data_IF_330425938378
#
_entry.id   IF_330425938378
#
_cell.length_a   1.000
_cell.length_b   1.000
_cell.length_c   1.000
_cell.angle_alpha   90.00
_cell.angle_beta   90.00
_cell.angle_gamma   90.00
#
_symmetry.space_group_name_H-M   'P 1'
#
loop_
_entity.id
_entity.type
_entity.pdbx_description
1 polymer ?
#
# COMPACT_ATOMS: atom_id res chain seq x y z
N UNK A 1 27.00 4.32 -4.38
CA UNK A 1 26.20 4.31 -2.90
C UNK A 1 25.20 5.38 -2.85
N UNK A 2 24.06 4.96 -2.70
CA UNK A 2 22.76 5.61 -2.39
C UNK A 2 22.34 5.28 -1.13
N UNK A 3 21.90 6.41 -0.91
CA UNK A 3 21.28 6.72 0.89
C UNK A 3 19.91 6.06 1.15
N UNK A 4 18.87 6.31 -0.05
CA UNK A 4 17.64 6.46 -0.04
C UNK A 4 17.62 5.09 -1.27
N UNK A 5 16.45 4.03 -1.07
CA UNK A 5 16.45 3.17 -2.19
C UNK A 5 15.61 3.98 -3.39
N UNK A 6 15.93 3.83 -4.49
CA UNK A 6 16.02 3.76 -6.11
C UNK A 6 14.81 3.36 -6.28
N UNK A 7 13.54 4.68 -6.93
CA UNK A 7 12.55 4.38 -7.42
C UNK A 7 12.39 3.14 -8.37
N UNK A 8 11.55 2.07 -8.75
CA UNK A 8 11.68 1.31 -9.40
C UNK A 8 10.89 2.29 -10.57
N UNK A 9 12.11 2.12 -11.54
CA UNK A 9 11.41 3.03 -13.06
C UNK A 9 10.66 1.59 -13.98
N UNK A 10 8.86 1.70 -13.75
CA UNK A 10 8.90 0.60 -15.07
C UNK A 10 8.32 1.53 -16.12
N UNK A 11 8.73 1.09 -17.38
CA UNK A 11 8.52 1.94 -18.46
C UNK A 11 7.58 0.77 -19.21
N UNK A 12 6.86 1.86 -20.11
CA UNK A 12 5.37 1.11 -20.16
C UNK A 12 5.77 -0.26 -21.33
N UNK A 13 6.94 -0.66 -21.62
CA UNK A 13 7.15 -2.00 -22.07
C UNK A 13 8.49 -3.11 -21.77
N UNK A 14 8.04 -3.10 -19.94
CA UNK A 14 9.55 -3.34 -19.16
C UNK A 14 8.55 -4.69 -18.06
N UNK A 15 7.93 -5.06 -18.91
CA UNK A 15 6.46 -6.11 -18.53
C UNK A 15 7.50 -7.20 -17.49
N UNK A 16 7.53 -7.08 -16.40
CA UNK A 16 8.40 -7.80 -15.05
C UNK A 16 10.14 -7.85 -15.28
N UNK A 17 9.99 -6.99 -16.00
CA UNK A 17 11.98 -7.13 -16.41
C UNK A 17 12.64 -6.42 -15.07
N UNK A 18 12.03 -5.90 -14.23
CA UNK A 18 12.90 -5.92 -12.92
C UNK A 18 11.87 -6.53 -11.62
N UNK A 19 11.68 -7.51 -12.15
CA UNK A 19 10.74 -8.65 -11.13
C UNK A 19 11.55 -8.96 -9.58
N UNK A 20 12.19 -8.22 -9.00
CA UNK A 20 12.82 -8.61 -7.54
C UNK A 20 12.26 -9.56 -6.56
N UNK A 21 10.81 -9.89 -6.92
CA UNK A 21 9.69 -10.62 -5.75
C UNK A 21 9.95 -11.45 -6.54
N UNK A 22 9.81 -11.82 -7.71
CA UNK A 22 9.65 -13.27 -9.02
C UNK A 22 7.56 -13.26 -8.76
N UNK A 23 7.81 -12.03 -9.03
CA UNK A 23 5.88 -11.93 -8.97
C UNK A 23 5.18 -12.50 -10.13
N UNK A 24 6.38 -12.25 -11.88
CA UNK A 24 5.49 -12.60 -12.81
C UNK A 24 4.19 -13.62 -12.95
N UNK A 25 4.47 -14.47 -12.39
CA UNK A 25 3.56 -16.08 -12.91
C UNK A 25 2.42 -15.26 -12.24
N UNK A 26 2.17 -14.56 -11.30
CA UNK A 26 1.18 -13.92 -10.43
C UNK A 26 0.08 -12.86 -11.29
N UNK A 27 1.25 -12.23 -12.28
CA UNK A 27 0.85 -11.10 -13.49
C UNK A 27 0.11 -11.83 -14.20
N UNK A 28 1.15 -13.18 -15.00
CA UNK A 28 0.46 -13.89 -15.71
C UNK A 28 -1.03 -14.66 -16.07
N UNK A 29 -1.12 -15.21 -14.76
CA UNK A 29 -2.45 -15.74 -14.24
C UNK A 29 -3.31 -14.93 -14.27
N UNK A 30 -3.17 -13.57 -13.82
CA UNK A 30 -4.19 -12.01 -13.80
C UNK A 30 -4.50 -11.43 -14.97
N UNK A 31 -3.75 -11.43 -15.70
CA UNK A 31 -3.67 -11.40 -17.44
C UNK A 31 -4.51 -12.51 -18.40
N UNK A 32 -4.53 -13.63 -17.86
CA UNK A 32 -5.37 -14.82 -17.79
C UNK A 32 -6.45 -14.75 -17.72
N UNK A 33 -6.77 -14.38 -16.81
CA UNK A 33 -8.22 -13.88 -16.30
C UNK A 33 -9.06 -12.85 -16.61
N UNK A 34 -8.39 -11.76 -16.84
CA UNK A 34 -8.78 -10.80 -17.63
C UNK A 34 -9.43 -11.24 -19.54
N UNK A 35 -8.70 -11.87 -20.13
CA UNK A 35 -8.84 -11.88 -20.99
C UNK A 35 -9.56 -12.98 -21.60
N UNK A 36 -9.73 -13.88 -20.32
CA UNK A 36 -10.50 -14.91 -20.86
C UNK A 36 -11.91 -14.57 -20.54
N UNK A 37 -12.49 -13.82 -19.12
CA UNK A 37 -13.81 -13.66 -18.81
C UNK A 37 -14.55 -12.79 -19.56
N UNK A 38 -15.49 -12.93 -19.78
CA UNK A 38 -16.78 -12.48 -20.63
C UNK A 38 -17.65 -11.17 -19.76
N UNK A 39 -17.35 -11.41 -18.52
CA UNK A 39 -17.78 -10.59 -16.91
C UNK A 39 -17.59 -9.66 -17.23
N UNK A 40 -18.55 -8.76 -16.25
CA UNK A 40 -18.04 -7.17 -16.14
C UNK A 40 -17.62 -7.40 -14.77
N UNK A 41 -15.99 -7.65 -14.22
CA UNK A 41 -15.49 -7.59 -13.76
C UNK A 41 -15.04 -6.81 -12.76
N UNK A 42 -15.08 -6.87 -11.36
CA UNK A 42 -13.88 -5.78 -10.49
C UNK A 42 -13.38 -6.65 -9.61
N UNK A 43 -12.53 -7.01 -9.89
CA UNK A 43 -10.96 -7.60 -9.23
C UNK A 43 -10.46 -6.81 -8.14
N UNK A 44 -10.27 -7.41 -6.92
CA UNK A 44 -9.49 -6.52 -5.53
C UNK A 44 -8.19 -7.18 -5.59
N UNK A 45 -6.73 -6.42 -5.60
CA UNK A 45 -5.62 -6.63 -4.85
C UNK A 45 -5.58 -6.42 -3.51
N UNK A 46 -5.03 -7.04 -3.16
CA UNK A 46 -5.04 -6.89 -1.29
C UNK A 46 -3.56 -6.96 -0.95
N UNK A 47 -3.11 -6.03 0.01
CA UNK A 47 -2.13 -6.32 0.42
C UNK A 47 -1.69 -4.66 1.57
N UNK A 48 -0.65 -5.42 2.33
CA UNK A 48 -0.11 -4.29 3.43
C UNK A 48 -0.08 -2.62 2.93
N UNK A 49 0.26 -2.11 3.45
CA UNK A 49 1.52 -0.71 3.57
C UNK A 49 2.97 -1.65 3.03
N UNK A 50 3.40 -0.85 2.22
CA UNK A 50 4.97 -1.81 1.61
C UNK A 50 5.13 -2.96 1.32
N UNK A 51 4.18 -3.49 0.67
CA UNK A 51 3.92 -5.10 0.21
C UNK A 51 4.79 -4.67 -1.19
N UNK A 52 4.59 -3.58 -1.93
CA UNK A 52 4.96 -3.11 -3.25
C UNK A 52 3.63 -3.96 -4.35
N UNK A 53 2.82 -3.17 -3.48
CA UNK A 53 1.51 -3.22 -4.65
C UNK A 53 1.24 -2.65 -5.95
N UNK A 54 1.94 -1.27 -5.60
CA UNK A 54 1.92 -0.33 -7.05
C UNK A 54 2.78 -0.80 -7.84
N UNK A 55 4.12 -1.38 -7.44
CA UNK A 55 5.19 -1.58 -7.98
C UNK A 55 4.82 -3.07 -8.86
N UNK A 56 3.93 -3.86 -8.39
CA UNK A 56 3.25 -5.08 -8.99
C UNK A 56 2.47 -4.80 -10.13
N UNK A 57 1.28 -3.15 -9.87
CA UNK A 57 0.36 -2.88 -10.96
C UNK A 57 1.48 -2.83 -12.18
N UNK A 58 2.33 -1.47 -11.95
CA UNK A 58 3.34 -0.70 -12.77
C UNK A 58 3.55 -1.61 -13.81
N UNK A 59 4.55 -3.06 -12.94
CA UNK A 59 5.08 -4.35 -13.73
C UNK A 59 3.85 -5.20 -14.21
N UNK A 60 2.56 -5.38 -14.39
CA UNK A 60 1.42 -6.30 -14.52
C UNK A 60 1.03 -4.89 -15.90
N UNK A 61 1.32 -3.44 -15.96
CA UNK A 61 0.65 -2.72 -16.97
C UNK A 61 1.55 -2.48 -17.94
N UNK A 62 2.94 -2.63 -17.77
CA UNK A 62 4.08 -3.18 -18.91
C UNK A 62 3.73 -4.43 -19.49
N UNK A 63 3.62 -5.94 -18.83
CA UNK A 63 2.66 -7.05 -19.04
C UNK A 63 1.30 -6.85 -19.72
N UNK A 64 0.77 -6.03 -19.75
CA UNK A 64 -0.78 -6.27 -20.61
C UNK A 64 -0.50 -5.52 -21.73
N UNK A 65 0.10 -4.48 -21.51
CA UNK A 65 0.97 -3.21 -23.18
C UNK A 65 1.37 -4.36 -24.16
N UNK A 66 2.63 -5.00 -23.53
CA UNK A 66 3.34 -6.49 -24.34
C UNK A 66 2.30 -7.46 -24.88
N UNK A 67 1.53 -7.46 -24.21
CA UNK A 67 -0.48 -8.40 -24.91
C UNK A 67 -1.03 -7.53 -25.75
N UNK A 68 -1.31 -6.19 -25.65
CA UNK A 68 -2.12 -5.71 -26.73
C UNK A 68 -3.01 -5.64 -25.74
N UNK A 69 -3.06 -5.35 -24.15
CA UNK A 69 -3.91 -4.84 -23.10
C UNK A 69 -3.66 -3.68 -23.18
N UNK A 70 -4.75 -2.59 -23.62
CA UNK A 70 -4.95 -1.17 -23.00
C UNK A 70 -4.93 -1.16 -21.66
N UNK A 71 -4.73 -0.21 -20.69
CA UNK A 71 -4.43 -0.10 -19.26
C UNK A 71 -4.47 1.06 -18.86
N UNK A 72 -5.15 1.60 -18.26
CA UNK A 72 -5.46 3.22 -17.36
C UNK A 72 -5.18 3.10 -15.72
N UNK A 73 -4.06 3.45 -15.26
CA UNK A 73 -3.98 3.52 -13.78
C UNK A 73 -4.37 5.05 -13.28
N UNK A 74 -5.08 5.13 -12.10
CA UNK A 74 -5.49 5.92 -11.32
C UNK A 74 -5.12 5.87 -10.35
N UNK A 75 -4.81 6.95 -9.66
CA UNK A 75 -4.05 6.90 -7.96
C UNK A 75 -5.66 7.64 -7.72
N UNK A 76 -6.24 6.98 -6.49
CA UNK A 76 -7.16 7.79 -5.99
C UNK A 76 -6.88 8.34 -5.16
N UNK A 77 -5.90 8.82 -4.35
CA UNK A 77 -5.14 9.40 -3.27
C UNK A 77 -4.44 11.14 -3.62
N UNK A 78 -4.23 10.63 -4.79
CA UNK A 78 -3.34 11.85 -5.37
C UNK A 78 -4.97 12.71 -6.16
N UNK A 79 -6.35 12.01 -6.51
CA UNK A 79 -7.31 12.91 -7.03
C UNK A 79 -8.30 13.24 -5.46
N UNK A 80 -7.92 12.76 -4.59
CA UNK A 80 -8.95 12.96 -3.65
C UNK A 80 -9.41 14.35 -3.17
N UNK A 81 -8.82 15.07 -3.67
CA UNK A 81 -9.01 17.04 -3.27
C UNK A 81 -10.03 17.38 -4.28
N UNK A 82 -10.82 15.84 -5.55
CA UNK A 82 -11.71 17.04 -6.14
C UNK A 82 -12.91 16.67 -5.27
N UNK A 83 -14.22 17.27 -5.56
CA UNK A 83 -15.20 17.29 -5.30
C UNK A 83 -15.81 16.08 -5.87
N UNK A 84 -16.13 15.30 -6.45
CA UNK A 84 -16.75 14.13 -7.49
C UNK A 84 -15.42 12.83 -7.87
N UNK A 85 -15.84 11.76 -7.27
CA UNK A 85 -15.23 10.96 -8.03
C UNK A 85 -15.39 10.27 -9.41
N UNK A 86 -16.17 10.53 -9.46
CA UNK A 86 -16.71 10.53 -11.05
C UNK A 86 -15.80 11.19 -11.98
N UNK A 87 -15.80 11.98 -11.58
CA UNK A 87 -14.93 13.40 -12.59
C UNK A 87 -14.01 13.01 -12.34
N UNK A 88 -13.11 12.29 -11.56
CA UNK A 88 -11.46 11.92 -11.18
C UNK A 88 -11.22 10.72 -12.42
N UNK A 89 -12.24 9.40 -12.22
CA UNK A 89 -12.50 8.52 -13.28
C UNK A 89 -12.74 8.92 -14.62
N UNK A 90 -13.50 9.41 -14.52
CA UNK A 90 -14.09 10.08 -16.19
C UNK A 90 -12.81 10.78 -17.02
N UNK A 91 -12.22 11.70 -15.84
CA UNK A 91 -11.00 12.75 -16.74
C UNK A 91 -9.84 11.92 -16.80
N UNK A 92 -9.32 10.92 -16.28
CA UNK A 92 -8.35 9.73 -16.32
C UNK A 92 -8.76 9.01 -17.71
N UNK A 93 -9.68 8.50 -17.80
CA UNK A 93 -10.33 7.66 -19.09
C UNK A 93 -10.40 8.90 -20.53
N UNK A 94 -10.94 9.92 -19.92
CA UNK A 94 -11.03 11.07 -21.42
C UNK A 94 -9.40 11.28 -21.80
N UNK A 95 -8.71 11.54 -20.99
CA UNK A 95 -7.21 11.69 -20.99
C UNK A 95 -6.50 10.55 -22.19
N UNK A 96 -6.69 9.16 -21.41
CA UNK A 96 -6.18 8.25 -22.11
C UNK A 96 -6.53 7.80 -23.44
N UNK A 97 -7.67 7.72 -23.66
CA UNK A 97 -8.47 8.32 -25.44
C UNK A 97 -8.29 9.21 -25.86
N UNK A 98 -8.06 10.04 -25.85
CA UNK A 98 -6.97 11.24 -26.20
C UNK A 98 -5.46 10.68 -26.55
N UNK A 99 -4.85 10.57 -25.93
CA UNK A 99 -3.05 9.62 -26.31
C UNK A 99 -4.02 8.39 -27.14
N UNK A 100 -4.65 7.63 -27.39
CA UNK A 100 -4.49 6.15 -27.69
C UNK A 100 -5.74 6.21 -28.68
N UNK A 101 -6.32 6.84 -29.17
CA UNK A 101 -7.11 6.54 -30.01
C UNK A 101 -7.54 7.77 -31.15
N UNK A 102 -7.75 7.26 -31.96
CA UNK A 102 -7.65 7.91 -33.21
C UNK A 102 -8.92 9.31 -33.03
N UNK A 103 -8.49 10.58 -33.78
CA UNK A 103 -9.34 11.60 -33.33
C UNK A 103 -10.32 10.92 -34.57
N UNK A 104 -11.81 10.79 -33.88
CA UNK A 104 -12.96 10.15 -34.30
C UNK A 104 -14.44 10.93 -33.47
N UNK A 105 -15.54 10.17 -34.50
CA UNK A 105 -16.69 10.93 -34.18
C UNK A 105 -16.75 10.18 -32.87
N UNK A 106 -16.63 9.14 -32.55
CA UNK A 106 -16.72 7.98 -31.95
C UNK A 106 -15.88 8.44 -30.04
N UNK A 107 -15.16 8.76 -30.41
CA UNK A 107 -14.04 9.23 -29.33
C UNK A 107 -14.77 10.73 -28.93
N UNK A 108 -15.11 11.61 -29.82
CA UNK A 108 -15.40 13.56 -29.18
C UNK A 108 -17.24 12.58 -28.64
N UNK A 109 -17.69 11.92 -28.82
CA UNK A 109 -19.30 11.34 -28.21
C UNK A 109 -18.91 10.60 -26.84
N UNK A 110 -18.12 9.70 -26.67
CA UNK A 110 -17.45 9.74 -25.57
C UNK A 110 -17.48 10.38 -24.61
N UNK A 111 -16.75 11.79 -24.86
CA UNK A 111 -16.28 12.56 -23.84
C UNK A 111 -17.43 13.57 -23.54
N UNK A 112 -18.00 14.12 -24.96
CA UNK A 112 -19.52 14.49 -24.48
C UNK A 112 -20.46 13.81 -23.08
N UNK A 113 -20.84 12.76 -23.51
CA UNK A 113 -21.06 11.63 -22.79
C UNK A 113 -20.91 12.08 -21.14
N UNK A 114 -19.73 11.51 -21.48
CA UNK A 114 -19.03 11.55 -19.83
C UNK A 114 -18.78 13.01 -19.40
N UNK A 115 -19.00 13.63 -19.85
CA UNK A 115 -18.75 15.38 -19.51
C UNK A 115 -20.31 15.61 -18.83
N UNK A 116 -21.86 15.34 -20.07
CA UNK A 116 -23.09 15.03 -19.69
C UNK A 116 -23.37 14.55 -18.23
N UNK A 117 -22.62 13.42 -18.09
CA UNK A 117 -23.11 12.42 -16.92
C UNK A 117 -22.25 13.14 -15.51
N UNK A 118 -21.26 13.56 -15.74
CA UNK A 118 -20.53 14.26 -14.81
C UNK A 118 -21.27 15.70 -14.05
N UNK A 119 -21.47 16.35 -14.95
CA UNK A 119 -22.61 17.73 -14.63
C UNK A 119 -23.78 16.98 -14.12
N UNK A 120 -24.13 15.89 -14.34
CA UNK A 120 -25.17 15.36 -13.68
C UNK A 120 -25.13 15.25 -12.60
N UNK A 121 -24.12 13.98 -11.95
CA UNK A 121 -23.21 13.54 -10.51
C UNK A 121 -23.16 14.57 -9.82
N UNK A 122 -22.28 15.72 -10.33
CA UNK A 122 -22.28 16.61 -9.46
C UNK A 122 -23.22 17.21 -8.22
N UNK A 123 -24.44 17.61 -9.15
CA UNK A 123 -26.03 17.44 -8.26
C UNK A 123 -25.89 16.33 -7.16
N UNK A 124 -25.61 15.42 -7.05
CA UNK A 124 -25.90 14.28 -5.98
C UNK A 124 -24.81 14.28 -4.91
N UNK A 125 -23.49 14.86 -5.38
CA UNK A 125 -21.98 15.32 -4.49
C UNK A 125 -22.92 16.40 -3.26
N UNK A 126 -23.26 17.36 -3.32
CA UNK A 126 -23.70 18.43 -3.25
C UNK A 126 -24.87 18.23 -1.93
N UNK A 127 -25.37 17.31 -2.26
CA UNK A 127 -26.90 16.57 -0.87
C UNK A 127 -25.82 15.74 0.13
N UNK A 128 -24.69 15.14 -0.09
CA UNK A 128 -23.93 14.23 1.11
C UNK A 128 -23.38 15.34 2.09
N UNK A 129 -23.21 16.38 1.76
CA UNK A 129 -22.37 17.52 2.61
C UNK A 129 -23.12 17.79 3.43
N UNK A 130 -24.33 17.83 3.41
CA UNK A 130 -25.41 18.63 4.52
C UNK A 130 -25.22 17.59 5.87
N UNK A 131 -24.82 16.40 5.83
CA UNK A 131 -24.76 15.59 6.94
C UNK A 131 -23.21 15.84 8.23
N UNK A 132 -22.67 16.27 7.45
CA UNK A 132 -21.33 16.17 8.21
C UNK A 132 -20.92 17.52 9.24
N UNK A 133 -21.59 18.66 8.45
CA UNK A 133 -21.17 20.43 8.84
C UNK A 133 -22.01 20.23 10.37
N UNK A 134 -23.06 19.65 10.66
CA UNK A 134 -23.61 19.82 11.96
C UNK A 134 -23.39 19.09 13.06
N UNK A 135 -22.13 18.82 14.03
CA UNK A 135 -22.23 18.42 14.99
C UNK A 135 -23.19 18.93 16.32
N UNK A 136 -24.15 18.50 16.15
CA UNK A 136 -25.63 18.94 17.16
C UNK A 136 -26.58 19.68 16.15
N UNK A 137 -27.98 19.30 16.68
CA UNK A 137 -29.15 20.32 15.93
C UNK A 137 -29.61 19.94 14.22
N UNK A 138 -29.56 18.77 14.18
CA UNK A 138 -30.55 18.62 12.93
C UNK A 138 -31.92 18.91 13.98
N UNK A 139 -32.64 19.95 13.93
CA UNK A 139 -34.17 20.38 14.41
C UNK A 139 -34.89 19.37 13.49
N UNK A 140 -35.68 18.47 14.57
CA UNK A 140 -36.44 17.56 13.92
C UNK A 140 -37.46 18.58 12.87
N UNK A 141 -37.96 19.84 13.53
CA UNK A 141 -38.57 20.63 12.59
C UNK A 141 -38.50 20.71 10.61
N UNK A 142 -36.57 20.75 10.41
CA UNK A 142 -36.68 20.82 9.58
C UNK A 142 -37.05 19.46 8.53
N UNK A 143 -36.68 18.26 8.91
CA UNK A 143 -37.73 16.97 8.72
C UNK A 143 -39.39 16.93 8.41
N UNK A 144 -39.96 17.51 9.72
CA UNK A 144 -41.49 17.67 9.86
C UNK A 144 -41.95 19.00 8.70
N UNK A 145 -41.08 19.43 8.10
CA UNK A 145 -41.62 20.91 7.16
C UNK A 145 -42.17 19.95 5.78
N UNK A 146 -41.43 18.58 5.66
CA UNK A 146 -41.70 17.73 4.60
C UNK A 146 -43.10 16.72 4.95
N UNK A 147 -43.43 16.58 6.23
CA UNK A 147 -44.53 15.81 6.11
C UNK A 147 -45.93 16.40 6.47
N UNK A 148 -45.80 17.83 7.28
CA UNK A 148 -46.55 18.63 7.14
C UNK A 148 -47.46 19.39 6.37
N UNK A 149 -47.07 19.31 5.28
CA UNK A 149 -47.98 19.30 3.96
C UNK A 149 -48.62 18.27 3.58
N UNK A 150 -49.12 17.16 4.20
CA UNK A 150 -49.75 15.83 4.14
C UNK A 150 -51.41 15.90 4.11
N UNK A 151 -51.85 17.15 5.04
CA UNK A 151 -53.12 16.00 6.04
C UNK A 151 -54.07 17.20 6.04
N UNK A 152 -53.45 18.52 5.49
CA UNK A 152 -54.71 19.99 5.05
C UNK A 152 -55.41 20.92 4.31
N UNK A 153 -54.97 20.09 2.71
CA UNK A 153 -55.27 20.76 1.80
C UNK A 153 -55.94 20.13 0.69
N UNK A 154 -57.17 19.56 1.05
CA UNK A 154 -58.08 18.93 -0.21
C UNK A 154 -58.95 19.55 -0.82
N UNK A 155 -58.51 19.78 -1.86
CA UNK A 155 -59.56 20.04 -3.05
C UNK A 155 -59.23 21.71 -3.45
N UNK A 156 -57.43 22.02 -4.07
CA UNK A 156 -57.15 22.19 -5.40
C UNK A 156 -55.96 21.94 -6.07
N UNK A 157 -55.10 21.14 -5.58
CA UNK A 157 -53.54 20.41 -5.88
C UNK A 157 -53.02 19.51 -6.57
N UNK A 158 -54.28 18.98 -7.29
CA UNK A 158 -53.88 17.63 -8.19
C UNK A 158 -53.01 17.83 -9.39
N UNK A 159 -53.23 18.86 -10.06
CA UNK A 159 -52.52 18.71 -11.17
C UNK A 159 -51.20 19.64 -10.74
N UNK A 160 -50.65 20.19 -9.71
CA UNK A 160 -49.05 20.80 -9.58
C UNK A 160 -48.64 19.42 -8.70
N UNK A 161 -48.92 18.65 -7.81
CA UNK A 161 -48.41 17.28 -7.59
C UNK A 161 -47.90 16.52 -8.30
N UNK A 162 -49.14 16.20 -9.79
CA UNK A 162 -48.72 15.37 -10.59
C UNK A 162 -48.29 15.61 -11.66
N UNK A 163 -47.59 17.22 -12.14
CA UNK A 163 -46.79 18.06 -13.04
C UNK A 163 -45.17 17.87 -12.29
N UNK A 164 -44.95 17.78 -10.58
CA UNK A 164 -44.13 18.30 -10.06
C UNK A 164 -43.41 16.37 -9.91
N UNK A 165 -44.11 15.29 -9.19
CA UNK A 165 -43.83 14.09 -9.67
C UNK A 165 -43.59 13.58 -11.18
N UNK A 166 -44.32 13.87 -12.62
CA UNK A 166 -43.96 13.62 -13.89
C UNK A 166 -42.75 14.47 -13.61
N UNK A 167 -42.35 15.78 -13.54
CA UNK A 167 -41.04 16.06 -13.98
C UNK A 167 -40.20 15.71 -12.59
N UNK A 168 -40.19 15.40 -11.43
CA UNK A 168 -39.21 14.35 -11.49
C UNK A 168 -38.98 12.98 -11.65
N UNK A 169 -39.77 12.27 -11.94
CA UNK A 169 -39.65 10.98 -12.97
C UNK A 169 -39.63 11.00 -14.21
N UNK A 170 -39.62 12.25 -15.30
CA UNK A 170 -39.05 12.34 -16.09
C UNK A 170 -37.28 12.91 -16.11
N UNK A 171 -37.22 13.90 -15.21
CA UNK A 171 -35.88 13.93 -14.81
C UNK A 171 -34.99 12.57 -14.60
N UNK A 172 -35.45 11.52 -13.82
CA UNK A 172 -35.38 10.00 -13.73
C UNK A 172 -34.59 9.64 -14.54
N UNK A 173 -35.72 9.73 -15.52
CA UNK A 173 -35.59 9.00 -16.71
C UNK A 173 -34.53 9.14 -17.75
N UNK A 174 -34.51 10.59 -17.98
CA UNK A 174 -33.38 11.27 -18.45
C UNK A 174 -32.04 10.78 -17.66
N UNK A 175 -31.71 10.96 -16.65
CA UNK A 175 -30.55 10.56 -15.70
C UNK A 175 -30.59 8.99 -16.22
N UNK A 176 -31.61 8.05 -15.64
CA UNK A 176 -31.15 6.83 -16.42
C UNK A 176 -30.59 6.24 -17.69
N UNK A 177 -31.34 7.09 -18.99
CA UNK A 177 -30.84 7.03 -20.17
C UNK A 177 -28.91 7.75 -20.26
N UNK A 178 -29.38 8.58 -20.00
CA UNK A 178 -28.23 9.41 -19.56
C UNK A 178 -26.60 8.37 -18.85
N UNK A 179 -26.97 7.66 -17.79
CA UNK A 179 -26.01 6.33 -17.51
C UNK A 179 -25.90 5.55 -18.12
N UNK A 180 -26.96 4.73 -18.94
CA UNK A 180 -27.17 3.75 -19.77
C UNK A 180 -26.22 3.69 -21.26
N UNK A 181 -26.06 5.09 -21.66
CA UNK A 181 -25.70 5.75 -23.07
C UNK A 181 -24.05 5.85 -22.26
N UNK A 182 -23.68 6.21 -21.90
CA UNK A 182 -22.35 6.51 -21.04
C UNK A 182 -21.65 5.05 -20.65
N UNK A 183 -22.37 4.11 -20.59
CA UNK A 183 -21.93 2.45 -20.10
C UNK A 183 -21.59 1.86 -21.34
N UNK A 184 -23.19 2.07 -22.49
CA UNK A 184 -22.89 1.66 -23.60
C UNK A 184 -21.57 2.20 -24.49
N UNK A 185 -21.34 3.33 -24.08
CA UNK A 185 -20.17 4.26 -24.89
C UNK A 185 -18.84 3.67 -24.40
N UNK A 186 -18.61 3.09 -23.19
CA UNK A 186 -17.61 2.78 -22.63
C UNK A 186 -17.36 1.40 -22.75
N UNK A 187 -18.78 -0.10 -22.66
CA UNK A 187 -18.53 -0.95 -23.44
C UNK A 187 -17.87 -1.26 -24.87
N UNK A 188 -17.82 -0.11 -25.79
CA UNK A 188 -17.65 0.08 -26.93
C UNK A 188 -16.25 0.38 -26.71
N UNK A 189 -15.76 1.10 -26.17
CA UNK A 189 -14.67 1.97 -26.05
C UNK A 189 -13.54 0.95 -26.41
N UNK A 190 -12.66 -0.56 -25.73
CA UNK A 190 -11.73 -0.84 -26.42
C UNK A 190 -11.73 -1.45 -27.33
N UNK A 191 -12.84 -1.27 -28.06
CA UNK A 191 -12.31 -1.56 -29.83
C UNK A 191 -12.33 -0.33 -31.02
N UNK A 192 -12.26 0.59 -30.10
CA UNK A 192 -11.33 1.74 -30.54
C UNK A 192 -10.02 2.15 -30.25
N UNK A 193 -9.59 1.52 -29.30
CA UNK A 193 -8.47 1.87 -28.91
C UNK A 193 -6.95 0.89 -29.96
N UNK A 194 -6.02 2.21 -30.06
CA UNK A 194 -5.26 2.24 -30.73
C UNK A 194 -4.19 0.49 -29.93
N UNK A 195 -3.74 -0.61 -30.96
CA UNK A 195 -3.37 -1.16 -30.55
C UNK A 195 -3.65 -2.30 -29.32
N UNK A 196 -5.07 -2.06 -29.41
CA UNK A 196 -6.07 -3.29 -28.89
C UNK A 196 -6.30 -4.59 -29.71
N UNK A 197 -5.69 -5.54 -29.08
CA UNK A 197 -5.51 -6.76 -30.11
C UNK A 197 -7.02 -7.95 -29.15
N UNK A 198 -7.16 -7.12 -27.69
CA UNK A 198 -7.78 -7.84 -26.66
C UNK A 198 -9.17 -7.89 -26.83
N UNK A 199 -9.63 -6.38 -27.16
CA UNK A 199 -10.98 -6.21 -26.80
C UNK A 199 -11.63 -6.03 -25.52
N UNK A 200 -10.36 -5.78 -24.56
CA UNK A 200 -10.60 -5.73 -23.18
C UNK A 200 -9.75 -4.20 -22.63
N UNK A 201 -10.38 -3.47 -21.93
CA UNK A 201 -9.58 -2.44 -21.36
C UNK A 201 -9.50 -3.08 -19.79
N UNK A 202 -8.25 -2.43 -18.86
CA UNK A 202 -8.12 -2.90 -17.81
C UNK A 202 -8.29 -1.16 -17.16
N UNK A 203 -9.01 -1.04 -16.08
CA UNK A 203 -8.76 0.34 -15.05
C UNK A 203 -7.85 0.01 -13.87
N UNK A 204 -7.29 0.15 -13.18
CA UNK A 204 -6.33 0.34 -11.92
C UNK A 204 -6.92 1.06 -11.28
N UNK A 205 -7.43 1.09 -10.23
CA UNK A 205 -7.56 1.97 -8.97
C UNK A 205 -6.74 1.72 -7.58
N UNK A 206 -5.98 2.45 -7.41
CA UNK A 206 -4.77 2.44 -6.68
C UNK A 206 -5.22 3.32 -5.31
N UNK A 207 -4.44 3.31 -3.76
CA UNK A 207 -4.36 3.90 -2.88
C UNK A 207 -5.39 3.93 -2.27
N UNK A 208 -6.87 3.49 -2.41
CA UNK A 208 -8.10 3.81 -2.08
C UNK A 208 -8.17 3.53 -0.91
N UNK A 209 -7.04 2.95 -0.16
CA UNK A 209 -7.16 3.12 1.80
C UNK A 209 -6.02 3.56 1.88
N UNK A 210 -5.92 5.34 1.26
CA UNK A 210 -5.28 6.26 1.66
C UNK A 210 -6.17 7.82 1.61
N UNK A 211 -7.32 7.61 0.74
CA UNK A 211 -8.06 8.38 0.31
C UNK A 211 -9.16 8.84 1.42
N UNK A 212 -9.66 10.09 1.53
CA UNK A 212 -10.46 10.80 2.54
C UNK A 212 -11.91 9.47 2.44
N UNK A 213 -12.48 8.94 4.08
CA UNK A 213 -13.15 7.72 3.50
C UNK A 213 -14.12 7.65 3.36
N UNK A 214 -15.06 9.13 2.74
CA UNK A 214 -16.02 9.09 1.71
C UNK A 214 -15.74 9.44 0.55
N UNK A 215 -14.64 9.83 0.23
CA UNK A 215 -14.14 9.73 -1.21
C UNK A 215 -14.59 7.82 -1.70
N UNK A 216 -13.57 7.43 -0.55
CA UNK A 216 -12.98 5.91 -0.98
C UNK A 216 -14.64 5.07 -1.17
N UNK A 217 -15.88 5.30 -0.05
CA UNK A 217 -16.74 4.97 -0.19
C UNK A 217 -17.52 5.17 -1.75
N UNK A 218 -17.55 6.84 -2.14
CA UNK A 218 -18.04 6.81 -2.86
C UNK A 218 -17.14 6.69 -4.45
N UNK A 219 -16.24 6.38 -4.57
CA UNK A 219 -15.53 5.44 -5.69
C UNK A 219 -15.94 4.24 -5.78
N UNK A 220 -16.35 3.21 -5.10
CA UNK A 220 -16.80 2.24 -4.97
C UNK A 220 -18.44 2.46 -5.66
N UNK A 221 -19.04 2.92 -4.81
CA UNK A 221 -20.05 3.02 -5.28
C UNK A 221 -20.41 3.47 -6.78
N UNK A 222 -19.47 4.92 -7.18
CA UNK A 222 -19.39 4.90 -8.81
C UNK A 222 -19.26 3.94 -9.45
N UNK A 223 -17.96 2.95 -9.38
CA UNK A 223 -17.12 1.85 -10.29
C UNK A 223 -18.70 0.52 -10.25
N UNK A 224 -19.63 0.43 -9.47
CA UNK A 224 -20.65 -0.43 -9.24
C UNK A 224 -21.78 -0.09 -10.21
N UNK A 225 -22.23 1.37 -10.10
CA UNK A 225 -23.12 1.98 -10.62
C UNK A 225 -22.95 2.24 -12.34
N UNK A 226 -21.70 2.80 -12.30
CA UNK A 226 -21.62 3.28 -14.38
C UNK A 226 -20.34 2.52 -14.55
N UNK A 227 -19.69 2.42 -13.90
CA UNK A 227 -18.14 1.87 -14.96
C UNK A 227 -18.27 -0.04 -14.66
N UNK A 228 -18.73 -0.14 -14.03
CA UNK A 228 -18.85 -2.36 -14.63
C UNK A 228 -19.90 -2.12 -15.83
N UNK A 229 -18.97 -2.37 -16.76
CA UNK A 229 -19.87 -2.80 -18.12
C UNK A 229 -18.64 -3.76 -18.53
N UNK A 230 -19.33 -4.02 -19.96
CA UNK A 230 -18.28 -5.25 -20.95
C UNK A 230 -17.56 -4.99 -21.02
N UNK A 231 -16.21 -5.58 -21.28
CA UNK A 231 -15.30 -5.25 -22.09
C UNK A 231 -14.23 -4.74 -20.91
N UNK A 232 -15.08 -4.14 -20.21
CA UNK A 232 -14.09 -3.41 -19.34
C UNK A 232 -13.80 -4.43 -17.80
N UNK A 233 -12.33 -3.98 -17.00
CA UNK A 233 -12.18 -4.73 -15.99
C UNK A 233 -11.46 -3.94 -15.23
N UNK A 234 -12.26 -3.56 -13.81
CA UNK A 234 -11.30 -3.03 -12.44
C UNK A 234 -10.71 -3.88 -11.52
N UNK A 235 -9.83 -3.26 -11.40
CA UNK A 235 -9.00 -3.46 -10.47
C UNK A 235 -8.66 -2.50 -9.87
N UNK A 236 -8.64 -3.14 -8.38
CA UNK A 236 -9.14 -2.33 -6.92
C UNK A 236 -7.47 -2.56 -6.26
N UNK A 237 -6.88 -2.12 -6.16
CA UNK A 237 -5.48 -2.09 -4.96
C UNK A 237 -5.58 -1.18 -3.98
N UNK A 238 -5.74 -2.37 -3.07
CA UNK A 238 -6.38 -1.64 -1.80
C UNK A 238 -5.50 -2.30 -0.45
N UNK A 239 -5.37 -1.94 0.93
CA UNK A 239 -5.07 -2.64 1.88
C UNK A 239 -6.64 -2.96 2.46
N UNK A 240 -6.83 -3.97 2.10
CA UNK A 240 -8.43 -4.47 2.65
C UNK A 240 -8.94 -4.00 4.24
N UNK A 241 -8.76 -4.22 5.31
CA UNK A 241 -8.93 -3.59 6.61
C UNK A 241 -8.97 -2.12 6.60
N UNK A 242 -7.79 -1.32 6.26
CA UNK A 242 -7.98 -0.06 6.18
C UNK A 242 -9.09 0.32 5.34
N UNK A 243 -9.87 0.12 4.36
CA UNK A 243 -10.56 0.58 3.69
C UNK A 243 -12.04 -0.43 4.54
N UNK A 244 -11.98 -1.26 4.68
CA UNK A 244 -13.55 -1.53 6.15
C UNK A 244 -13.45 -0.55 6.96
N UNK A 245 -12.11 -0.03 7.83
CA UNK A 245 -12.53 0.79 8.31
C UNK A 245 -12.90 2.40 7.77
N UNK A 246 -12.44 2.31 7.21
CA UNK A 246 -13.00 3.47 5.95
C UNK A 246 -14.09 3.93 5.83
N UNK A 247 -15.14 2.63 5.31
CA UNK A 247 -16.46 2.50 5.40
C UNK A 247 -17.21 2.45 6.25
N UNK A 248 -16.51 2.03 8.20
CA UNK A 248 -16.99 1.94 9.14
C UNK A 248 -17.26 3.40 9.90
N UNK A 249 -15.97 4.38 9.42
CA UNK A 249 -16.30 5.88 9.71
C UNK A 249 -17.34 6.72 8.89
N UNK A 250 -17.85 5.94 7.55
CA UNK A 250 -18.74 6.72 6.70
C UNK A 250 -19.98 5.90 7.34
N UNK A 251 -20.39 4.97 7.44
CA UNK A 251 -21.99 3.97 8.03
C UNK A 251 -22.23 4.29 9.37
N UNK A 252 -20.95 4.17 9.90
CA UNK A 252 -20.58 3.85 11.50
C UNK A 252 -19.97 2.38 11.91
N UNK A 253 -19.83 2.19 13.12
CA UNK A 253 -19.21 0.83 13.91
C UNK A 253 -20.05 -0.38 13.51
N UNK A 254 -21.03 -0.25 13.86
CA UNK A 254 -22.09 -1.53 13.62
C UNK A 254 -22.18 -2.05 11.88
N UNK A 255 -21.81 -1.68 11.00
CA UNK A 255 -21.74 -2.11 9.42
C UNK A 255 -20.80 -3.25 9.52
N UNK A 256 -21.30 -4.24 8.68
CA UNK A 256 -20.24 -5.17 8.11
C UNK A 256 -20.17 -4.73 6.97
N UNK A 257 -18.47 -4.35 7.88
CA UNK A 257 -17.86 -3.69 6.36
C UNK A 257 -17.48 -4.72 4.96
N UNK A 258 -17.45 -5.95 5.63
CA UNK A 258 -16.57 -6.98 4.64
C UNK A 258 -17.64 -7.21 3.62
N UNK A 259 -18.92 -7.78 4.55
CA UNK A 259 -20.02 -8.10 3.42
C UNK A 259 -20.75 -7.03 2.69
N UNK A 260 -20.32 -5.79 3.03
CA UNK A 260 -20.58 -4.56 2.27
C UNK A 260 -19.50 -4.61 0.92
N UNK A 261 -18.53 -5.09 1.21
CA UNK A 261 -17.50 -4.78 0.20
C UNK A 261 -17.60 -5.95 -1.27
N UNK A 262 -18.09 -7.04 -0.27
CA UNK A 262 -18.62 -8.24 -1.39
C UNK A 262 -19.47 -7.65 -2.36
N UNK A 263 -20.55 -6.95 -2.03
CA UNK A 263 -21.69 -6.04 -3.45
C UNK A 263 -20.56 -5.62 -4.52
N UNK A 264 -19.73 -5.12 -4.61
CA UNK A 264 -18.64 -4.37 -5.02
C UNK A 264 -17.49 -5.05 -5.94
N UNK A 265 -17.12 -6.48 -5.03
CA UNK A 265 -16.15 -7.16 -5.75
C UNK A 265 -16.03 -8.27 -6.05
N UNK A 266 -16.38 -9.18 -7.38
CA UNK A 266 -16.48 -9.94 -7.56
C UNK A 266 -15.25 -11.47 -7.56
N UNK A 267 -14.09 -10.67 -7.65
CA UNK A 267 -12.72 -11.61 -7.33
C UNK A 267 -12.01 -11.23 -6.14
N UNK A 268 -11.63 -11.36 -4.93
CA UNK A 268 -10.71 -11.07 -4.36
C UNK A 268 -9.53 -11.50 -4.27
N UNK A 269 -8.51 -11.66 -4.66
CA UNK A 269 -6.99 -11.52 -4.41
C UNK A 269 -6.07 -11.21 -3.61
N UNK A 270 -4.84 -11.73 -2.98
CA UNK A 270 -3.73 -11.02 -2.05
C UNK A 270 -2.44 -11.09 -3.07
N UNK A 271 -1.63 -9.71 -3.09
CA UNK A 271 -0.05 -10.09 -3.66
C UNK A 271 0.51 -11.40 -2.64
N UNK A 272 0.71 -12.35 -3.86
CA UNK A 272 1.45 -13.15 -3.49
C UNK A 272 2.73 -13.26 -2.44
N UNK A 273 2.69 -13.91 -1.32
CA UNK A 273 4.58 -13.77 -0.51
C UNK A 273 4.88 -15.00 -0.37
N UNK A 274 6.33 -15.01 -0.60
CA UNK A 274 7.08 -16.28 -0.18
C UNK A 274 7.71 -15.85 1.22
N UNK A 275 7.07 -16.35 2.23
CA UNK A 275 6.75 -16.52 3.79
C UNK A 275 7.61 -17.89 3.75
N UNK A 276 7.06 -19.05 3.71
CA UNK A 276 7.54 -20.47 4.22
C UNK A 276 8.38 -21.24 3.55
N UNK A 277 8.58 -21.14 2.22
CA UNK A 277 10.01 -21.56 1.53
C UNK A 277 11.30 -20.96 1.71
N UNK A 278 11.98 -22.54 2.19
CA UNK A 278 13.12 -22.01 3.45
C UNK A 278 14.22 -21.91 2.40
N UNK A 279 14.68 -21.87 0.66
CA UNK A 279 14.88 -21.55 0.11
C UNK A 279 15.15 -20.34 -0.95
N UNK A 280 13.42 -20.04 -1.00
CA UNK A 280 13.44 -18.55 -1.20
C UNK A 280 12.22 -17.75 -0.75
N UNK A 281 12.40 -16.95 -0.22
CA UNK A 281 11.15 -15.81 0.71
C UNK A 281 11.43 -14.46 0.21
N UNK A 282 10.63 -13.48 -0.03
CA UNK A 282 10.48 -12.57 -0.17
C UNK A 282 11.59 -11.31 0.69
N UNK A 283 11.78 -11.92 1.83
CA UNK A 283 12.44 -10.92 2.51
C UNK A 283 13.96 -10.94 1.67
N UNK A 284 14.69 -12.40 1.67
CA UNK A 284 15.84 -12.45 1.49
C UNK A 284 16.32 -12.24 -0.31
N UNK A 285 15.32 -12.60 -1.43
CA UNK A 285 15.46 -11.84 -2.18
C UNK A 285 15.40 -10.41 -2.40
N UNK A 286 14.54 -9.27 -1.53
CA UNK A 286 14.74 -8.29 -1.67
C UNK A 286 16.04 -7.69 -0.79
N UNK A 287 16.19 -8.28 0.46
CA UNK A 287 18.02 -7.84 1.07
C UNK A 287 18.91 -8.04 -0.06
N UNK A 288 18.93 -9.14 -0.76
CA UNK A 288 19.97 -9.08 -1.88
C UNK A 288 19.94 -7.74 -2.53
N UNK A 289 18.29 -7.80 -3.47
CA UNK A 289 18.45 -5.93 -4.20
C UNK A 289 18.55 -4.94 -3.53
N UNK A 290 18.38 -4.84 -2.56
CA UNK A 290 18.58 -4.02 -1.56
C UNK A 290 20.37 -3.33 -1.27
N UNK A 291 21.10 -4.47 -1.20
CA UNK A 291 22.35 -4.36 -1.20
C UNK A 291 22.91 -4.09 -2.85
N UNK A 292 22.65 -4.67 -3.45
CA UNK A 292 22.97 -3.91 -4.92
C UNK A 292 22.46 -2.67 -5.08
N UNK A 293 20.84 -2.37 -5.11
CA UNK A 293 20.45 -0.73 -5.06
C UNK A 293 20.93 0.04 -4.34
N UNK A 294 21.09 0.39 -3.15
CA UNK A 294 22.41 1.30 -2.28
C UNK A 294 23.59 1.51 -2.91
N UNK A 295 24.53 0.19 -3.53
CA UNK A 295 25.44 0.46 -3.81
C UNK A 295 26.61 1.14 -2.44
N UNK A 296 26.55 0.08 -1.14
CA UNK A 296 27.03 0.33 -0.14
C UNK A 296 28.52 -0.12 0.11
N UNK A 297 29.22 0.54 0.11
CA UNK A 297 30.88 0.16 0.14
C UNK A 297 31.02 -0.60 1.85
N UNK A 298 31.08 -1.90 1.46
CA UNK A 298 30.61 -2.55 2.79
C UNK A 298 32.03 -3.13 3.34
N UNK A 299 32.99 -3.13 2.54
CA UNK A 299 34.65 -3.87 2.81
C UNK A 299 34.60 -4.91 3.06
N UNK A 300 33.58 -5.66 2.73
CA UNK A 300 33.18 -7.16 2.97
C UNK A 300 32.15 -7.45 3.89
N UNK A 301 31.45 -6.56 3.92
CA UNK A 301 30.34 -7.05 5.34
C UNK A 301 29.00 -7.40 4.74
N UNK A 302 29.14 -7.41 3.62
CA UNK A 302 28.11 -7.75 2.86
C UNK A 302 26.93 -9.24 3.01
N UNK A 303 27.73 -10.35 2.95
CA UNK A 303 27.08 -11.70 3.84
C UNK A 303 26.97 -11.30 5.40
N UNK A 304 27.49 -10.81 6.12
CA UNK A 304 27.32 -10.86 7.86
C UNK A 304 26.16 -9.87 7.39
N UNK A 305 25.86 -8.26 6.74
CA UNK A 305 25.18 -7.87 7.20
C UNK A 305 23.35 -8.79 6.27
N UNK A 306 23.71 -9.53 5.60
CA UNK A 306 22.42 -10.39 5.26
C UNK A 306 22.20 -11.01 6.39
N UNK A 307 23.44 -12.33 6.90
CA UNK A 307 23.41 -13.18 7.88
C UNK A 307 22.34 -12.40 9.22
N UNK A 308 22.72 -11.05 9.33
CA UNK A 308 21.98 -10.56 10.47
C UNK A 308 20.99 -9.83 10.09
N UNK A 309 20.40 -9.26 8.81
CA UNK A 309 19.58 -8.62 8.95
C UNK A 309 18.44 -9.40 8.33
N UNK A 310 18.50 -10.61 7.53
CA UNK A 310 17.11 -11.50 7.32
C UNK A 310 16.11 -11.72 8.74
N UNK A 311 17.33 -13.08 9.50
CA UNK A 311 16.36 -13.32 10.66
C UNK A 311 15.59 -12.37 11.26
N UNK A 312 16.29 -11.06 11.44
CA UNK A 312 15.57 -10.13 12.34
C UNK A 312 14.18 -9.75 11.52
N UNK A 313 14.28 -9.60 10.02
CA UNK A 313 13.15 -9.18 9.55
C UNK A 313 12.16 -10.13 9.28
N UNK A 314 12.40 -11.50 9.12
CA UNK A 314 11.65 -12.44 9.34
C UNK A 314 10.81 -12.57 11.14
N UNK A 315 11.35 -12.69 12.23
CA UNK A 315 10.79 -12.33 13.01
C UNK A 315 10.01 -11.12 13.21
N UNK A 316 10.66 -9.92 13.25
CA UNK A 316 9.51 -8.62 12.89
C UNK A 316 8.52 -8.79 11.91
N UNK A 317 8.47 -9.22 10.67
CA UNK A 317 7.83 -9.57 9.49
C UNK A 317 7.87 -8.10 8.82
N UNK A 318 8.88 -7.84 8.63
CA UNK A 318 9.52 -6.64 7.72
C UNK A 318 8.38 -6.07 7.00
N UNK A 319 7.72 -5.68 6.36
CA UNK A 319 7.24 -5.07 4.80
C UNK A 319 8.66 -4.23 4.26
N UNK A 320 8.71 -4.04 3.16
CA UNK A 320 9.56 -4.08 2.16
C UNK A 320 9.93 -3.06 2.10
N UNK A 321 8.87 -1.80 2.68
CA UNK A 321 9.54 -0.09 3.01
C UNK A 321 9.93 -0.36 4.56
N UNK A 322 10.07 -1.00 5.26
CA UNK A 322 10.32 -0.85 6.69
C UNK A 322 12.22 -1.25 6.14
N UNK A 323 12.20 -2.73 5.33
CA UNK A 323 13.48 -3.26 4.83
C UNK A 323 14.37 -2.05 4.31
N UNK A 324 13.27 -1.13 2.98
CA UNK A 324 14.32 -0.10 2.36
C UNK A 324 14.50 0.83 3.78
N UNK A 325 13.81 1.40 4.91
CA UNK A 325 14.32 2.20 5.79
C UNK A 325 15.60 1.86 6.47
N UNK A 326 15.21 0.05 6.56
CA UNK A 326 16.96 -0.49 7.63
C UNK A 326 17.50 -0.30 6.63
N UNK A 327 18.01 -0.21 5.63
CA UNK A 327 19.12 0.13 4.42
C UNK A 327 19.51 1.54 4.54
N UNK A 328 18.26 2.37 4.30
CA UNK A 328 18.95 3.62 4.70
C UNK A 328 19.73 3.85 5.79
N UNK A 329 19.34 3.47 6.88
CA UNK A 329 20.42 3.37 8.22
C UNK A 329 21.29 2.95 7.98
N UNK A 330 21.82 2.08 7.65
CA UNK A 330 22.87 1.23 7.16
C UNK A 330 23.39 1.89 6.15
N UNK A 331 23.22 2.21 4.86
CA UNK A 331 23.49 3.07 4.30
C UNK A 331 24.02 4.70 5.20
N UNK A 332 23.58 5.34 6.17
CA UNK A 332 24.07 6.39 6.71
C UNK A 332 25.64 6.28 7.69
N UNK A 333 25.22 4.68 7.98
CA UNK A 333 26.27 4.33 9.59
C UNK A 333 27.78 3.96 8.39
N UNK A 334 27.56 3.54 7.13
CA UNK A 334 28.78 2.78 6.39
C UNK A 334 29.42 4.40 5.99
N UNK A 335 28.29 5.05 5.05
CA UNK A 335 28.85 6.42 4.76
C UNK A 335 29.39 7.32 5.94
N UNK A 336 29.06 7.18 6.84
CA UNK A 336 29.63 8.36 7.96
C UNK A 336 31.59 7.58 8.61
N UNK A 337 31.44 5.98 8.35
CA UNK A 337 32.48 5.58 8.80
C UNK A 337 33.38 5.28 7.97
N UNK A 338 34.84 4.90 8.04
CA UNK A 338 35.75 4.78 7.14
C UNK A 338 36.72 3.42 7.25
N UNK A 339 36.87 2.86 6.35
CA UNK A 339 37.26 1.17 6.47
C UNK A 339 38.05 1.11 7.33
N UNK A 340 38.67 1.63 7.98
CA UNK A 340 39.42 1.44 9.44
C UNK A 340 39.12 1.61 10.72
N UNK A 341 37.84 2.06 10.73
CA UNK A 341 36.95 2.09 11.78
C UNK A 341 36.11 0.74 12.24
N UNK A 342 36.19 0.85 13.92
CA UNK A 342 35.25 -0.05 14.35
C UNK A 342 33.85 -0.84 13.47
N UNK A 343 33.74 -1.90 12.85
CA UNK A 343 32.17 -2.27 12.74
C UNK A 343 31.86 -3.55 13.29
N UNK A 344 31.17 -3.20 14.25
CA UNK A 344 30.29 -4.52 14.86
C UNK A 344 29.07 -4.56 13.78
N UNK A 345 29.19 -5.63 12.66
CA UNK A 345 27.68 -5.60 11.99
C UNK A 345 26.29 -6.37 12.69
N UNK A 346 26.61 -6.83 13.87
CA UNK A 346 25.46 -7.94 14.39
C UNK A 346 24.93 -6.62 15.22
N UNK A 347 25.92 -5.72 15.78
CA UNK A 347 25.18 -4.65 16.51
C UNK A 347 24.39 -3.60 15.59
N UNK A 348 25.26 -3.32 14.44
CA UNK A 348 25.13 -1.89 13.65
C UNK A 348 23.66 -2.48 12.84
N UNK A 349 23.10 -3.71 12.61
CA UNK A 349 22.11 -4.48 11.63
C UNK A 349 21.03 -4.35 12.79
N UNK A 350 21.03 -4.70 14.08
CA UNK A 350 20.57 -5.07 15.19
C UNK A 350 19.82 -3.13 15.47
N UNK A 351 20.39 -2.38 15.54
CA UNK A 351 20.00 -1.04 16.02
C UNK A 351 19.42 -0.70 15.00
N UNK A 352 19.73 -0.76 13.11
CA UNK A 352 19.26 -0.12 12.75
C UNK A 352 17.64 -0.84 12.72
N UNK A 353 17.27 -1.94 12.30
CA UNK A 353 16.24 -2.16 12.16
C UNK A 353 15.34 -2.13 13.90
N UNK A 354 15.72 -2.15 15.04
CA UNK A 354 14.78 -1.75 16.27
C UNK A 354 14.42 -0.11 15.95
N UNK A 355 15.40 0.65 15.49
CA UNK A 355 15.23 2.30 14.79
C UNK A 355 14.02 2.19 14.04
N UNK A 356 13.85 1.18 13.07
CA UNK A 356 12.78 1.51 12.46
C UNK A 356 11.43 0.78 13.30
N UNK A 357 11.62 -0.50 13.83
CA UNK A 357 10.35 -0.93 14.37
C UNK A 357 9.96 -0.61 15.58
N UNK A 358 10.84 -0.06 16.75
CA UNK A 358 10.71 0.29 17.70
C UNK A 358 11.42 1.54 18.15
N UNK A 359 11.31 2.82 17.85
CA UNK A 359 11.61 3.89 18.07
C UNK A 359 12.00 4.20 19.69
N UNK A 360 11.00 3.74 20.44
CA UNK A 360 11.09 3.89 21.55
C UNK A 360 12.32 3.16 22.61
N UNK A 361 12.38 1.64 21.82
CA UNK A 361 13.30 0.88 22.38
C UNK A 361 14.35 1.27 21.79
N UNK A 362 15.07 1.58 20.82
CA UNK A 362 15.67 2.54 20.18
C UNK A 362 16.40 3.77 21.26
N UNK A 363 15.22 4.36 21.57
CA UNK A 363 15.68 5.29 22.12
C UNK A 363 16.30 5.22 23.88
N UNK A 364 15.59 4.34 24.43
CA UNK A 364 15.67 3.32 25.33
C UNK A 364 17.40 2.60 25.46
N UNK A 365 18.47 2.08 24.37
CA UNK A 365 19.16 1.94 24.49
C UNK A 365 20.04 3.01 24.22
N UNK A 366 20.12 4.20 23.35
CA UNK A 366 20.85 4.66 23.35
C UNK A 366 21.23 5.86 24.92
N UNK A 367 19.87 5.92 25.63
CA UNK A 367 19.87 6.13 26.62
C UNK A 367 20.23 5.56 27.64
N UNK A 368 20.80 3.79 27.35
CA UNK A 368 21.34 2.70 28.16
C UNK A 368 20.22 3.01 29.55
N UNK A 369 19.10 3.19 29.22
CA UNK A 369 17.85 2.85 30.04
C UNK A 369 16.88 1.61 30.60
N UNK A 370 17.35 0.37 29.35
CA UNK A 370 17.03 -0.86 28.75
C UNK A 370 18.09 -1.86 29.56
N UNK A 371 17.57 -2.77 30.42
CA UNK A 371 18.13 -4.15 30.65
C UNK A 371 18.40 -5.15 29.50
N UNK A 372 19.35 -5.94 29.59
CA UNK A 372 19.16 -6.88 28.07
C UNK A 372 18.13 -7.85 28.23
N UNK A 373 17.75 -8.41 29.56
CA UNK A 373 16.19 -9.22 29.89
C UNK A 373 14.92 -8.52 29.34
N UNK A 374 14.79 -7.25 30.06
CA UNK A 374 13.40 -6.61 29.21
C UNK A 374 13.70 -5.64 27.10
N UNK A 375 14.82 -5.70 27.60
CA UNK A 375 15.22 -5.54 25.56
C UNK A 375 14.28 -6.64 24.84
N UNK A 376 14.82 -8.02 25.23
CA UNK A 376 14.27 -9.71 24.70
C UNK A 376 12.85 -9.67 25.04
N UNK A 377 12.30 -9.21 26.27
CA UNK A 377 11.07 -8.98 26.51
C UNK A 377 9.90 -8.36 25.07
N UNK A 378 10.56 -6.77 25.57
CA UNK A 378 10.04 -6.22 24.40
C UNK A 378 9.89 -6.19 23.13
N UNK A 379 10.89 -6.81 22.82
CA UNK A 379 11.21 -7.33 21.38
C UNK A 379 11.33 -8.78 20.93
N UNK A 380 10.44 -9.33 21.70
CA UNK A 380 9.76 -11.06 21.43
C UNK A 380 10.60 -11.78 21.44
N UNK A 381 12.28 -11.55 21.60
CA UNK A 381 13.31 -12.31 21.58
C UNK A 381 14.07 -13.25 22.64
N UNK A 382 12.97 -13.92 23.77
CA UNK A 382 13.36 -14.74 24.63
C UNK A 382 13.11 -16.05 24.42
N UNK A 383 14.27 -16.69 25.20
CA UNK A 383 14.22 -18.26 24.81
C UNK A 383 14.90 -18.20 23.63
N UNK A 384 15.42 -17.63 23.21
CA UNK A 384 16.50 -18.36 21.67
C UNK A 384 17.30 -19.19 22.02
N UNK A 385 18.01 -20.31 21.13
CA UNK A 385 19.12 -21.28 21.70
C UNK A 385 20.09 -21.60 20.50
N UNK A 386 21.16 -22.12 20.75
CA UNK A 386 21.67 -22.51 19.66
C UNK A 386 21.15 -23.94 18.80
N UNK A 387 20.54 -24.79 19.22
CA UNK A 387 19.70 -25.68 19.01
C UNK A 387 18.54 -25.86 17.99
N UNK A 388 18.22 -25.00 18.32
CA UNK A 388 16.79 -24.88 16.98
C UNK A 388 17.61 -23.88 15.74
N UNK A 389 17.80 -24.40 14.64
CA UNK A 389 18.35 -24.02 13.20
C UNK A 389 17.72 -22.36 13.03
N UNK A 390 16.61 -22.54 13.29
CA UNK A 390 15.72 -21.31 12.65
C UNK A 390 15.97 -20.17 13.14
N UNK A 391 16.86 -20.09 15.06
CA UNK A 391 17.03 -19.36 15.75
C UNK A 391 18.27 -18.90 15.90
N UNK A 392 19.06 -20.16 15.44
CA UNK A 392 20.77 -19.90 15.77
C UNK A 392 21.11 -18.96 15.51
N UNK A 393 20.98 -18.10 13.81
CA UNK A 393 21.24 -16.55 13.81
C UNK A 393 20.86 -15.71 14.63
N UNK A 394 19.23 -15.36 14.83
CA UNK A 394 19.05 -14.50 16.45
C UNK A 394 20.10 -15.21 17.17
N UNK A 395 19.93 -16.43 17.82
CA UNK A 395 20.77 -16.36 18.99
C UNK A 395 22.06 -15.39 18.84
N UNK A 396 22.95 -15.64 17.67
CA UNK A 396 24.32 -15.48 17.71
C UNK A 396 24.06 -13.93 17.67
N UNK A 397 23.26 -13.54 16.73
CA UNK A 397 23.26 -11.84 16.87
C UNK A 397 23.09 -11.36 17.99
N UNK A 398 22.25 -11.98 18.78
CA UNK A 398 21.32 -11.71 20.58
C UNK A 398 22.73 -11.74 21.04
N UNK A 399 23.57 -12.45 21.08
CA UNK A 399 25.01 -12.85 21.73
C UNK A 399 26.21 -11.41 21.92
N UNK A 400 25.79 -10.74 20.74
CA UNK A 400 26.40 -9.70 20.44
C UNK A 400 25.87 -8.63 21.14
N UNK A 401 24.39 -8.05 21.12
CA UNK A 401 23.85 -7.27 22.17
C UNK A 401 24.23 -7.73 23.62
N UNK A 402 23.90 -8.71 24.18
CA UNK A 402 24.07 -9.30 25.11
C UNK A 402 25.42 -8.90 25.76
N UNK A 403 26.69 -9.27 24.95
CA UNK A 403 27.95 -9.13 25.18
C UNK A 403 28.12 -7.03 25.76
N UNK A 404 27.24 -6.03 24.41
CA UNK A 404 27.51 -4.85 24.58
C UNK A 404 27.05 -4.34 26.19
N UNK A 405 25.85 -5.17 26.43
CA UNK A 405 24.88 -4.67 27.23
C UNK A 405 25.30 -5.28 29.01
N UNK A 406 25.92 -6.31 29.18
CA UNK A 406 26.15 -6.73 30.63
C UNK A 406 27.04 -5.39 31.67
N UNK A 407 27.08 -5.48 32.79
CA UNK A 407 28.08 -4.61 33.34
C UNK A 407 29.38 -5.79 33.74
N UNK A 408 30.50 -4.63 33.81
CA UNK A 408 31.63 -5.93 34.22
C UNK A 408 31.89 -6.66 34.84
N UNK A 409 30.74 -6.68 36.36
CA UNK A 409 30.25 -7.62 37.17
C UNK A 409 29.53 -8.78 36.58
N UNK A 410 28.42 -8.73 35.68
CA UNK A 410 27.32 -9.71 34.82
C UNK A 410 28.31 -9.86 34.44
N UNK A 411 29.22 -9.40 33.56
CA UNK A 411 30.04 -10.58 32.47
C UNK A 411 31.45 -11.17 33.05
N UNK A 412 31.93 -10.55 34.01
CA UNK A 412 32.35 -11.42 34.74
C UNK A 412 31.87 -12.88 35.54
N UNK A 413 30.66 -12.90 36.25
CA UNK A 413 30.12 -13.64 36.51
C UNK A 413 29.05 -14.69 35.53
N UNK A 414 29.40 -14.78 34.54
CA UNK A 414 29.09 -15.79 33.29
C UNK A 414 30.04 -16.69 32.87
N UNK A 415 29.48 -18.06 32.54
CA UNK A 415 30.32 -19.24 32.53
C UNK A 415 31.46 -18.79 31.56
N UNK A 416 32.77 -19.52 32.12
CA UNK A 416 33.65 -19.54 30.65
C UNK A 416 33.63 -20.03 29.54
N UNK A 417 33.04 -21.10 29.44
CA UNK A 417 32.23 -21.25 28.22
C UNK A 417 31.58 -20.79 27.83
N UNK A 418 30.67 -19.73 27.67
CA UNK A 418 29.61 -19.23 27.27
C UNK A 418 30.63 -18.20 25.98
N UNK A 419 29.60 -18.59 24.97
CA UNK A 419 30.23 -18.00 23.58
C UNK A 419 30.53 -16.38 23.64
N UNK A 420 30.25 -15.30 24.71
CA UNK A 420 30.63 -14.17 24.70
C UNK A 420 32.24 -13.89 25.41
N UNK A 421 32.55 -14.86 25.98
CA UNK A 421 34.02 -14.79 26.59
C UNK A 421 34.55 -14.53 25.34
N UNK A 422 34.83 -15.17 24.24
CA UNK A 422 35.57 -14.84 23.07
C UNK A 422 35.33 -13.60 22.21
N UNK A 423 34.52 -12.39 22.28
CA UNK A 423 34.20 -11.75 21.34
C UNK A 423 34.95 -10.40 22.02
N UNK A 424 35.42 -10.48 22.88
CA UNK A 424 36.97 -9.42 23.29
C UNK A 424 38.02 -9.13 22.54
N UNK A 425 38.58 -10.47 22.14
CA UNK A 425 39.56 -10.50 21.93
C UNK A 425 40.33 -9.50 20.63
N UNK A 426 39.23 -8.48 20.03
CA UNK A 426 39.97 -7.89 18.97
C UNK A 426 39.55 -6.26 19.15
N UNK A 427 39.08 -5.99 20.42
CA UNK A 427 38.56 -4.92 20.75
C UNK A 427 39.68 -3.78 21.17
N UNK A 428 40.78 -4.38 21.85
CA UNK A 428 41.95 -3.27 21.92
C UNK A 428 42.47 -2.85 21.01
N UNK A 429 42.31 -3.09 19.93
CA UNK A 429 42.54 -2.95 18.54
C UNK A 429 42.18 -1.19 18.23
N UNK A 430 40.65 -1.09 18.87
CA UNK A 430 40.34 -0.15 18.82
C UNK A 430 40.28 0.84 19.95
N UNK A 431 41.08 0.75 20.95
CA UNK A 431 40.40 1.25 22.06
C UNK A 431 39.55 1.80 22.78
N UNK A 432 38.12 0.82 22.41
CA UNK A 432 36.74 0.70 22.79
C UNK A 432 36.86 -0.22 24.07
N UNK A 433 35.53 -0.34 25.45
CA UNK A 433 34.92 -0.69 25.93
C UNK A 433 33.82 -1.04 26.00
N UNK A 434 33.89 -2.53 26.11
CA UNK A 434 32.83 -3.42 25.60
C UNK A 434 31.01 -2.89 25.86
N UNK A 435 31.18 -2.11 26.80
CA UNK A 435 29.75 -1.40 27.71
C UNK A 435 29.39 -0.13 26.67
N UNK A 436 30.46 0.40 25.60
CA UNK A 436 30.24 1.72 25.35
C UNK A 436 29.79 1.47 23.58
N UNK A 437 30.16 0.06 23.57
CA UNK A 437 29.65 -0.54 22.12
C UNK A 437 28.90 0.24 21.44
N UNK A 438 27.29 -0.13 21.88
CA UNK A 438 25.83 -0.09 21.48
C UNK A 438 25.60 1.33 21.27
N UNK A 439 26.48 1.91 22.77
CA UNK A 439 26.35 3.06 22.60
C UNK A 439 26.59 4.67 21.68
N UNK A 440 27.82 3.37 20.98
CA UNK A 440 28.59 4.76 20.12
C UNK A 440 27.58 4.42 18.86
N UNK A 441 27.10 3.39 18.32
CA UNK A 441 26.90 2.90 17.21
C UNK A 441 25.05 3.72 17.25
N UNK A 442 24.75 3.63 18.27
CA UNK A 442 23.00 4.11 18.88
C UNK A 442 23.42 5.73 18.15
N UNK A 443 23.97 6.10 19.48
CA UNK A 443 24.65 7.71 18.95
C UNK A 443 25.13 7.77 17.31
N UNK A 444 26.13 7.19 16.60
CA UNK A 444 26.21 7.82 15.10
C UNK A 444 25.03 7.75 14.50
N UNK A 445 23.85 6.51 14.69
CA UNK A 445 22.69 6.40 14.08
C UNK A 445 21.36 7.28 14.41
N UNK A 446 22.04 8.15 15.46
CA UNK A 446 21.03 9.32 16.10
C UNK A 446 20.81 10.76 15.60
N UNK A 447 22.17 10.80 15.04
CA UNK A 447 22.67 12.46 14.41
C UNK A 447 21.51 12.32 13.01
N UNK A 448 21.62 11.82 12.57
CA UNK A 448 20.37 11.60 11.20
C UNK A 448 18.80 11.08 11.64
N UNK A 449 17.75 11.84 11.73
CA UNK A 449 17.02 11.35 11.70
C UNK A 449 16.27 10.79 9.87
N UNK A 450 15.93 9.19 9.67
CA UNK A 450 15.03 8.61 8.86
C UNK A 450 13.57 8.44 8.84
N UNK A 451 12.88 9.39 7.99
CA UNK A 451 11.39 9.33 7.69
C UNK A 451 10.84 8.68 7.17
#
# INVERSE_FOLDING_TARGET
MKLVTPSLLVEDSDGFRNDALQRQQFGEALSNLVIRSTDELVISLDGKWGEGKTTFVKMWQGLLNERGIPSIYIDAFQNDYTEDAFMSIASAITSYVDQHSAESQKSSDFKDKAKKVGVRLLSWTAKIGIKAATLGVIKESDIETLSEIGDDVAADTSETIADLVKERLSAHDTETELIQSFRESLSDLPANLMGNSSGRLVIVIDELDRCKPSFAVEILEKIKHLFSVKNVVFLLVMHKQQLEEAIRSVYGRKIDAHTYLQKFINIETSIPKRVADRYSNDIELYVKKLLQLHEITTWGDDRNIADCLIPLAQHFNLSLRQLEKVFTNLAIIYSTSGENHLRLVPIIVFIAVVKVINPNVFGNLLLGKISFSTLCEQLGLLGLNEEEESKRKLFWLMNWIRFSMLTESEYQGIDENDPIKGFGQSLWRYNVERERLLSIFCQKLSMFTVN
#
